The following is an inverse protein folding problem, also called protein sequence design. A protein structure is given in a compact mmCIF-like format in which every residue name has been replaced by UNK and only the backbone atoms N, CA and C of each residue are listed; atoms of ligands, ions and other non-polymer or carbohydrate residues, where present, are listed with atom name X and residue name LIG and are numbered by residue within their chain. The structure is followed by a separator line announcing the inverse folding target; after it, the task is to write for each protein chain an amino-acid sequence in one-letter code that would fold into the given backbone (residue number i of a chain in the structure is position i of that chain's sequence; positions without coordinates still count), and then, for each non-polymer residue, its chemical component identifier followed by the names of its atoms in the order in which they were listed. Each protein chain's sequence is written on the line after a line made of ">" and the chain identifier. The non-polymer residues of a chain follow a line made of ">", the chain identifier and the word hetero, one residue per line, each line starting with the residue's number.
data_IF_203878371721
#
_entry.id   IF_203878371721
#
_cell.length_a   1.000
_cell.length_b   1.000
_cell.length_c   1.000
_cell.angle_alpha   90.00
_cell.angle_beta   90.00
_cell.angle_gamma   90.00
#
_symmetry.space_group_name_H-M   'P 1'
#
loop_
_entity.id
_entity.type
_entity.pdbx_description
1 polymer ?
#
# COMPACT_ATOMS: atom_id res chain seq x y z
N UNK A 1 -9.33 20.04 13.00
CA UNK A 1 -8.52 19.14 13.39
C UNK A 1 -8.69 18.76 15.03
N UNK A 2 -9.23 19.57 15.93
CA UNK A 2 -9.60 19.37 17.09
C UNK A 2 -10.57 18.55 17.41
N UNK A 3 -12.21 18.38 16.55
CA UNK A 3 -13.05 17.96 16.95
C UNK A 3 -13.20 16.73 16.64
N UNK A 4 -12.08 15.92 16.25
CA UNK A 4 -11.93 14.36 16.18
C UNK A 4 -11.02 13.93 16.98
N UNK A 5 -10.18 14.24 17.89
CA UNK A 5 -8.81 14.03 19.22
C UNK A 5 -9.61 14.33 19.67
N UNK A 6 -10.68 15.38 19.91
CA UNK A 6 -11.55 15.49 21.20
C UNK A 6 -12.34 14.58 21.47
N UNK A 7 -13.41 14.02 20.47
CA UNK A 7 -13.94 12.51 20.44
C UNK A 7 -13.35 11.36 21.23
N UNK A 8 -11.79 11.17 20.65
CA UNK A 8 -10.90 10.02 21.07
C UNK A 8 -11.04 10.21 22.76
N UNK A 9 -10.67 11.35 23.33
CA UNK A 9 -10.69 11.63 24.59
C UNK A 9 -12.14 11.63 25.58
N UNK A 10 -13.40 11.78 24.59
CA UNK A 10 -14.20 11.42 25.84
C UNK A 10 -15.10 10.71 25.85
N UNK A 11 -14.99 9.53 24.15
CA UNK A 11 -16.07 8.25 24.06
C UNK A 11 -14.58 6.96 23.82
N UNK A 12 -13.77 7.42 24.41
CA UNK A 12 -13.02 6.25 24.01
C UNK A 12 -12.68 5.14 22.87
N UNK A 13 -13.17 5.84 21.30
CA UNK A 13 -12.68 5.57 19.97
C UNK A 13 -11.45 6.20 19.32
N UNK A 14 -10.56 5.49 18.81
CA UNK A 14 -9.43 6.16 18.54
C UNK A 14 -9.56 6.10 16.74
N UNK A 15 -9.91 7.31 16.65
CA UNK A 15 -10.17 7.11 15.20
C UNK A 15 -8.74 7.61 14.25
N UNK A 16 -8.06 7.14 13.79
CA UNK A 16 -7.04 7.54 12.70
C UNK A 16 -7.25 8.13 11.86
N UNK A 17 -7.10 9.62 11.02
CA UNK A 17 -7.66 9.99 9.99
C UNK A 17 -6.40 10.01 8.86
N UNK A 18 -7.02 9.76 8.00
CA UNK A 18 -6.28 9.25 6.60
C UNK A 18 -6.83 10.32 5.96
N UNK A 19 -5.17 10.83 4.91
CA UNK A 19 -5.60 11.94 3.78
C UNK A 19 -4.70 11.59 2.68
N UNK A 20 -5.73 11.97 1.31
CA UNK A 20 -4.61 11.78 -0.32
C UNK A 20 -3.66 12.44 0.29
N UNK A 21 -2.60 12.05 -0.80
CA UNK A 21 -1.09 12.69 -0.73
C UNK A 21 -1.54 14.31 -1.16
N UNK A 22 -1.82 15.19 -1.52
CA UNK A 22 -1.86 16.54 -1.90
C UNK A 22 -2.45 17.29 -0.42
N UNK A 23 -3.13 16.03 0.05
CA UNK A 23 -3.61 17.14 1.23
C UNK A 23 -2.81 16.52 2.37
N UNK A 24 -2.34 15.52 2.39
CA UNK A 24 -1.50 15.07 3.10
C UNK A 24 -0.12 15.61 3.49
N UNK A 25 0.30 16.05 2.17
CA UNK A 25 1.32 16.91 2.39
C UNK A 25 1.05 18.55 1.99
N UNK A 26 0.16 18.88 2.43
CA UNK A 26 -0.21 20.39 2.78
C UNK A 26 -0.01 20.25 4.09
N UNK A 27 -1.06 19.13 4.85
CA UNK A 27 -1.02 19.04 6.42
C UNK A 27 0.38 18.58 6.98
N UNK A 28 0.89 17.89 6.69
CA UNK A 28 2.36 17.09 7.35
C UNK A 28 3.39 18.11 6.81
N UNK A 29 3.47 18.39 5.63
CA UNK A 29 4.71 19.14 5.05
C UNK A 29 5.78 18.11 4.85
N UNK A 30 7.00 18.61 5.51
CA UNK A 30 7.93 17.68 4.91
C UNK A 30 8.24 16.49 6.06
N UNK A 31 7.90 16.43 7.39
CA UNK A 31 7.40 15.22 7.44
C UNK A 31 5.99 14.55 6.80
N UNK A 32 5.45 14.80 5.92
CA UNK A 32 4.87 14.00 5.04
C UNK A 32 5.39 13.51 4.24
N UNK A 33 6.65 14.48 3.28
CA UNK A 33 6.98 13.94 1.82
C UNK A 33 8.06 13.01 2.52
N UNK A 34 8.74 13.35 3.66
CA UNK A 34 9.71 12.13 4.03
C UNK A 34 9.07 10.83 4.59
N UNK A 35 7.53 10.87 5.15
CA UNK A 35 7.47 9.73 4.91
C UNK A 35 6.63 8.89 3.90
N UNK A 36 6.34 9.80 2.46
CA UNK A 36 6.30 9.43 1.44
C UNK A 36 7.46 8.42 0.95
N UNK A 37 8.20 8.83 0.64
CA UNK A 37 10.04 8.75 0.22
C UNK A 37 10.14 7.72 0.92
N UNK A 38 10.13 7.32 2.22
CA UNK A 38 10.37 5.91 3.05
C UNK A 38 9.68 4.97 2.25
N UNK A 39 8.65 5.09 2.99
CA UNK A 39 7.51 4.13 1.74
C UNK A 39 7.93 3.91 0.44
N UNK A 40 8.49 4.86 -0.85
CA UNK A 40 8.62 4.89 -1.84
C UNK A 40 9.91 3.76 -2.41
N UNK A 41 10.52 4.25 -1.29
CA UNK A 41 12.06 3.55 -1.65
C UNK A 41 12.14 2.28 -0.62
N UNK A 42 11.07 2.22 -0.01
CA UNK A 42 11.39 0.45 0.64
C UNK A 42 9.95 -0.54 -0.45
N UNK A 43 9.50 0.09 -1.71
CA UNK A 43 8.90 -0.93 -2.36
C UNK A 43 10.02 -0.70 -3.55
N UNK A 44 10.98 0.48 -3.81
CA UNK A 44 11.82 0.01 -4.81
C UNK A 44 12.79 -0.94 -4.34
N UNK A 45 13.37 -0.43 -3.08
CA UNK A 45 14.78 -1.81 -2.89
C UNK A 45 13.96 -2.92 -2.46
N UNK A 46 12.68 -3.17 -2.76
CA UNK A 46 12.27 -5.24 -2.46
C UNK A 46 11.88 -5.09 -4.04
N UNK A 47 12.19 -4.75 -4.79
CA UNK A 47 11.77 -5.26 -6.25
C UNK A 47 10.51 -5.49 -6.52
N UNK A 48 9.07 -4.42 -5.45
CA UNK A 48 8.21 -4.55 -5.47
C UNK A 48 7.53 -4.76 -6.94
N UNK A 49 7.95 -3.71 -7.98
CA UNK A 49 7.79 -3.58 -9.29
C UNK A 49 8.13 -3.32 -10.15
N UNK A 50 8.22 -3.31 -11.49
CA UNK A 50 9.24 -3.24 -12.43
C UNK A 50 8.80 -2.19 -13.45
N UNK A 51 8.82 -0.90 -14.10
CA UNK A 51 8.21 -0.06 -14.65
C UNK A 51 8.47 -0.74 -16.80
N UNK A 52 7.49 -0.74 -17.09
CA UNK A 52 6.75 -1.29 -18.60
C UNK A 52 6.84 -0.01 -19.09
N UNK A 53 7.29 -0.32 -20.53
CA UNK A 53 6.79 0.55 -21.63
C UNK A 53 5.50 0.73 -21.71
N UNK A 54 4.13 1.71 -22.54
CA UNK A 54 3.07 1.11 -22.53
C UNK A 54 3.15 0.96 -24.08
N UNK A 55 3.89 0.66 -25.12
CA UNK A 55 4.03 0.10 -26.09
C UNK A 55 3.99 -1.51 -26.14
N UNK A 56 4.98 -1.94 -24.84
CA UNK A 56 5.00 -3.25 -24.37
C UNK A 56 3.63 -3.80 -23.78
N UNK A 57 3.04 -3.11 -23.62
CA UNK A 57 1.66 -3.50 -22.63
C UNK A 57 0.13 -4.02 -23.71
N UNK A 58 -0.47 -4.95 -23.68
CA UNK A 58 -1.73 -5.15 -24.02
C UNK A 58 -2.44 -4.24 -24.10
N UNK A 59 -4.25 -4.61 -24.81
CA UNK A 59 -4.93 -3.50 -24.50
C UNK A 59 -5.76 -3.91 -23.43
N UNK A 60 -5.58 -5.03 -23.20
CA UNK A 60 -6.09 -5.89 -21.80
C UNK A 60 -5.49 -5.50 -20.87
N UNK A 61 -4.07 -5.64 -20.71
CA UNK A 61 -3.54 -4.90 -19.55
C UNK A 61 -3.68 -3.17 -19.35
N UNK A 62 -3.52 -2.28 -20.25
CA UNK A 62 -3.92 -0.95 -20.21
C UNK A 62 -5.21 -0.61 -19.45
N UNK A 63 -6.47 -1.55 -19.49
CA UNK A 63 -7.51 -1.59 -19.13
C UNK A 63 -8.03 -1.93 -18.05
N UNK A 64 -6.94 -3.03 -17.55
CA UNK A 64 -7.00 -3.65 -16.16
C UNK A 64 -6.36 -2.69 -15.00
N UNK A 65 -5.27 -1.73 -15.84
CA UNK A 65 -4.09 -1.52 -14.68
C UNK A 65 -4.75 -0.31 -13.72
N UNK A 66 -4.66 -0.72 -12.54
CA UNK A 66 -5.19 -0.28 -11.16
C UNK A 66 -4.29 1.51 -10.80
N UNK A 67 -4.80 2.09 -10.87
CA UNK A 67 -4.13 3.48 -10.08
C UNK A 67 -3.50 2.93 -8.62
N UNK A 68 -2.63 3.46 -8.30
CA UNK A 68 -1.43 3.69 -7.15
C UNK A 68 -2.18 4.52 -6.26
N UNK A 69 -2.43 4.63 -5.35
CA UNK A 69 -2.66 6.10 -4.28
C UNK A 69 -1.86 5.88 -3.10
N UNK A 70 -1.72 7.20 -2.44
CA UNK A 70 -0.57 7.17 -1.50
C UNK A 70 -1.50 7.86 -0.49
N UNK A 71 -1.20 7.18 0.83
CA UNK A 71 -2.09 7.57 2.14
C UNK A 71 -1.24 7.93 3.15
N UNK A 72 -1.36 9.25 4.04
CA UNK A 72 -0.71 9.49 4.90
C UNK A 72 -1.59 9.87 5.99
N UNK A 73 -1.16 9.58 7.27
CA UNK A 73 -1.72 9.76 8.62
C UNK A 73 -0.70 9.92 9.76
N UNK A 74 -1.08 10.65 10.84
CA UNK A 74 -0.73 10.51 11.94
C UNK A 74 -0.61 9.12 12.72
N UNK A 75 0.26 8.59 13.36
CA UNK A 75 -0.13 7.70 14.20
C UNK A 75 -0.74 8.13 15.79
N UNK A 76 -1.06 7.36 16.49
CA UNK A 76 -1.11 7.60 17.91
C UNK A 76 0.27 8.13 18.83
N UNK A 77 1.50 7.51 18.12
CA UNK A 77 2.52 7.91 18.54
C UNK A 77 3.31 8.98 17.88
N UNK A 78 2.18 10.08 16.95
CA UNK A 78 3.20 11.23 16.97
C UNK A 78 3.57 10.84 15.02
N UNK A 79 4.09 9.94 14.71
CA UNK A 79 4.66 9.14 13.70
C UNK A 79 3.78 9.69 12.27
N UNK A 80 4.38 10.08 11.60
CA UNK A 80 3.75 10.32 9.89
C UNK A 80 3.84 8.81 9.24
N UNK A 81 2.87 8.47 8.72
CA UNK A 81 3.14 6.78 7.81
C UNK A 81 2.20 7.18 7.08
N UNK A 82 2.88 7.26 5.43
CA UNK A 82 2.58 6.86 4.62
C UNK A 82 2.73 5.68 4.36
N UNK A 83 1.38 5.25 3.09
CA UNK A 83 1.21 4.59 2.98
C UNK A 83 0.84 4.18 1.08
N UNK A 84 2.04 3.25 -0.08
CA UNK A 84 1.02 3.09 -1.03
C UNK A 84 0.07 1.89 -1.66
N UNK A 85 -1.16 2.68 -1.68
CA UNK A 85 -2.02 1.14 -1.82
C UNK A 85 -2.42 1.60 -3.34
N UNK A 86 -2.58 -0.12 -3.63
CA UNK A 86 -2.69 -0.39 -4.90
C UNK A 86 -5.18 -0.60 -4.51
N UNK A 87 -4.95 0.21 -6.18
CA UNK A 87 -7.01 0.88 -5.65
C UNK A 87 -7.76 -0.16 -6.17
N UNK A 88 -7.68 -1.12 -5.52
CA UNK A 88 -8.70 -2.45 -5.46
C UNK A 88 -9.70 -2.49 -6.03
N UNK A 89 -10.53 -1.39 -5.79
CA UNK A 89 -12.23 -1.72 -5.91
C UNK A 89 -12.66 -2.16 -7.73
N UNK A 90 -11.54 -1.56 -8.64
CA UNK A 90 -11.83 -2.51 -9.70
C UNK A 90 -11.94 -3.75 -9.80
N UNK A 91 -10.84 -4.73 -9.13
CA UNK A 91 -10.47 -6.20 -9.83
C UNK A 91 -11.61 -6.73 -8.91
N UNK A 92 -12.35 -6.48 -8.61
CA UNK A 92 -13.53 -7.83 -8.26
C UNK A 92 -14.40 -8.41 -9.56
N UNK A 93 -13.94 -7.58 -10.82
CA UNK A 93 -14.64 -8.17 -12.09
C UNK A 93 -13.69 -8.72 -12.85
N UNK A 94 -12.71 -9.58 -12.08
CA UNK A 94 -11.62 -10.19 -12.59
C UNK A 94 -11.31 -11.12 -11.85
N UNK A 95 -11.31 -11.22 -10.20
CA UNK A 95 -10.74 -12.04 -9.15
C UNK A 95 -11.62 -12.76 -8.45
N UNK A 96 -11.87 -14.06 -8.80
CA UNK A 96 -12.90 -14.67 -8.23
C UNK A 96 -12.88 -14.36 -6.42
N UNK A 97 -13.71 -15.26 -5.83
CA UNK A 97 -14.07 -15.38 -4.23
C UNK A 97 -12.81 -16.25 -3.86
N UNK A 98 -12.84 -17.19 -4.74
CA UNK A 98 -12.21 -18.72 -4.79
C UNK A 98 -10.31 -17.85 -5.01
N UNK A 99 -10.18 -16.99 -5.91
CA UNK A 99 -8.64 -16.40 -5.58
C UNK A 99 -8.90 -15.56 -4.38
N UNK A 100 -9.40 -15.06 -4.12
CA UNK A 100 -9.39 -13.91 -3.19
C UNK A 100 -9.37 -14.49 -2.05
N UNK A 101 -9.77 -15.68 -1.13
CA UNK A 101 -9.54 -16.11 0.26
C UNK A 101 -8.79 -16.99 0.53
N UNK A 102 -8.29 -16.54 1.52
CA UNK A 102 -7.04 -16.93 2.37
C UNK A 102 -7.33 -17.57 3.87
N UNK A 103 -7.03 -19.25 3.82
CA UNK A 103 -7.17 -20.03 4.72
C UNK A 103 -6.39 -19.38 6.35
N UNK A 104 -7.60 -18.35 6.87
CA UNK A 104 -7.08 -17.29 8.02
C UNK A 104 -7.49 -18.30 9.14
N UNK A 105 -7.07 -19.04 10.24
CA UNK A 105 -7.26 -19.37 11.66
C UNK A 105 -8.23 -18.61 12.15
N UNK A 106 -9.08 -19.69 12.55
CA UNK A 106 -10.21 -19.16 13.35
C UNK A 106 -9.93 -18.37 14.68
N UNK A 107 -9.91 -17.12 14.77
CA UNK A 107 -9.90 -16.70 16.02
C UNK A 107 -10.19 -17.24 17.24
N UNK A 108 -11.22 -18.15 17.39
CA UNK A 108 -11.49 -18.97 18.52
C UNK A 108 -10.13 -19.93 18.79
N UNK A 109 -9.89 -20.75 17.64
CA UNK A 109 -8.94 -21.34 17.93
C UNK A 109 -7.25 -20.65 17.88
N UNK A 110 -7.25 -19.38 17.76
CA UNK A 110 -5.69 -18.88 18.09
C UNK A 110 -5.96 -18.56 19.88
N UNK A 111 -7.13 -17.93 20.19
CA UNK A 111 -7.42 -17.71 21.77
C UNK A 111 -7.19 -19.25 22.46
N UNK A 112 -8.17 -20.44 22.12
CA UNK A 112 -7.66 -21.57 22.74
C UNK A 112 -6.33 -21.66 23.29
N UNK A 113 -5.23 -21.74 21.98
CA UNK A 113 -4.24 -22.12 22.41
C UNK A 113 -3.53 -21.11 23.09
N UNK A 114 -3.61 -20.06 23.30
CA UNK A 114 -2.82 -19.16 24.01
C UNK A 114 -3.45 -19.31 25.39
N UNK A 115 -4.83 -19.64 25.62
CA UNK A 115 -5.16 -19.63 27.02
C UNK A 115 -4.36 -20.87 27.24
N UNK A 116 -4.14 -21.71 26.90
CA UNK A 116 -3.68 -23.57 27.40
C UNK A 116 -2.14 -22.91 27.64
N UNK A 117 -1.38 -22.80 26.81
CA UNK A 117 0.16 -21.82 26.87
C UNK A 117 0.46 -21.16 28.06
N UNK A 118 -0.70 -20.29 28.19
CA UNK A 118 -0.74 -19.42 29.31
C UNK A 118 -0.83 -20.30 30.68
N UNK A 119 -1.76 -21.02 30.96
CA UNK A 119 -2.51 -21.62 32.12
C UNK A 119 -1.18 -23.14 32.31
N UNK A 120 -0.71 -23.60 31.31
CA UNK A 120 0.09 -24.78 31.16
C UNK A 120 2.24 -23.58 31.83
N UNK A 121 2.05 -22.67 31.52
CA UNK A 121 3.08 -22.00 31.38
C UNK A 121 4.24 -22.09 30.82
N UNK A 122 3.83 -22.23 28.91
CA UNK A 122 4.47 -22.70 27.93
C UNK A 122 5.71 -21.74 27.34
N UNK A 123 6.73 -21.88 26.64
CA UNK A 123 7.41 -21.08 26.17
C UNK A 123 6.91 -20.65 24.81
N UNK A 124 6.60 -19.00 24.77
CA UNK A 124 5.76 -18.91 23.32
C UNK A 124 6.95 -18.02 22.81
N UNK A 125 6.64 -17.75 21.67
CA UNK A 125 7.56 -16.82 20.33
C UNK A 125 7.03 -16.46 19.53
N UNK A 126 6.29 -15.20 19.12
CA UNK A 126 6.05 -14.86 17.93
C UNK A 126 7.01 -13.65 17.12
N UNK A 127 6.56 -13.89 16.20
CA UNK A 127 7.01 -12.88 15.05
C UNK A 127 6.40 -11.82 13.96
N UNK A 128 6.30 -11.02 13.74
CA UNK A 128 5.87 -10.24 12.84
C UNK A 128 6.87 -10.25 11.64
N UNK A 129 6.19 -10.33 10.24
CA UNK A 129 7.01 -9.96 9.07
C UNK A 129 6.74 -8.68 8.32
N UNK A 130 7.36 -7.68 8.67
CA UNK A 130 7.20 -6.21 7.81
C UNK A 130 6.94 -6.94 6.36
N UNK A 131 6.05 -5.97 6.22
CA UNK A 131 5.58 -6.22 4.41
C UNK A 131 5.71 -7.41 3.77
N UNK A 132 5.51 -8.59 4.59
CA UNK A 132 5.00 -9.94 4.05
C UNK A 132 4.42 -10.01 2.21
N UNK A 133 3.48 -8.80 2.17
CA UNK A 133 2.34 -9.16 0.93
C UNK A 133 3.68 -8.79 -0.35
N UNK A 134 4.24 -7.78 -0.11
CA UNK A 134 5.40 -7.23 -0.85
C UNK A 134 6.33 -8.14 -1.34
N UNK A 135 6.63 -9.15 -0.56
CA UNK A 135 7.96 -9.95 -0.53
C UNK A 135 7.56 -11.34 -1.41
N UNK A 136 6.06 -11.90 -1.50
CA UNK A 136 5.32 -12.75 -1.95
C UNK A 136 5.40 -12.15 -3.64
N UNK A 137 6.20 -13.86 -4.15
CA UNK A 137 6.35 -13.97 -5.66
C UNK A 137 4.69 -13.57 -6.10
N UNK A 138 4.54 -12.81 -7.09
CA UNK A 138 3.15 -12.95 -8.11
C UNK A 138 3.50 -14.05 -9.04
N UNK A 139 2.54 -14.16 -9.75
CA UNK A 139 2.73 -15.34 -11.31
C UNK A 139 2.89 -14.29 -12.39
N UNK A 140 3.75 -14.72 -13.02
CA UNK A 140 4.25 -14.00 -14.46
C UNK A 140 3.62 -14.18 -15.72
N UNK A 141 2.86 -15.26 -15.62
CA UNK A 141 1.87 -15.63 -16.75
C UNK A 141 1.17 -14.19 -17.38
N UNK A 142 1.01 -14.32 -18.96
CA UNK A 142 0.03 -12.80 -18.98
C UNK A 142 -1.02 -12.56 -18.69
N UNK A 143 -1.51 -13.43 -18.78
CA UNK A 143 -3.35 -13.56 -17.96
C UNK A 143 -3.34 -13.23 -16.87
N UNK A 144 -2.54 -13.39 -16.09
CA UNK A 144 -2.15 -13.35 -14.14
C UNK A 144 -1.62 -12.07 -14.04
N UNK A 145 -0.89 -11.64 -14.79
CA UNK A 145 -0.26 -10.15 -14.59
C UNK A 145 -1.01 -8.94 -13.76
N UNK A 146 -0.75 -8.30 -12.84
CA UNK A 146 -1.00 -7.13 -11.85
C UNK A 146 -0.34 -5.90 -12.41
N UNK A 147 -1.11 -5.00 -13.47
CA UNK A 147 -0.76 -3.91 -13.77
C UNK A 147 -1.48 -2.74 -12.75
N UNK A 148 -0.18 -1.90 -12.72
CA UNK A 148 -0.14 -0.65 -12.13
C UNK A 148 -0.09 0.75 -12.57
N UNK A 149 -0.99 1.73 -12.29
CA UNK A 149 -1.17 3.07 -13.20
C UNK A 149 -0.63 3.80 -11.64
N UNK A 150 0.41 4.61 -12.26
CA UNK A 150 1.28 5.70 -10.98
C UNK A 150 1.32 6.79 -11.47
N UNK A 151 0.41 8.09 -10.95
CA UNK A 151 0.26 9.30 -11.35
C UNK A 151 0.34 10.35 -10.49
N UNK A 152 0.65 11.19 -11.35
CA UNK A 152 0.56 12.77 -11.03
C UNK A 152 1.97 13.12 -10.07
N UNK A 153 2.23 13.81 -8.68
CA UNK A 153 3.23 14.47 -7.93
C UNK A 153 3.96 12.65 -7.46
N UNK A 154 3.05 11.60 -7.56
CA UNK A 154 3.88 10.20 -6.94
C UNK A 154 5.31 9.84 -8.01
N UNK A 155 4.90 10.21 -9.43
CA UNK A 155 5.64 10.15 -10.18
C UNK A 155 7.11 11.01 -9.96
N UNK A 156 6.99 12.23 -9.90
CA UNK A 156 8.07 12.91 -9.73
C UNK A 156 8.78 12.45 -8.45
N UNK A 157 8.00 12.26 -7.37
CA UNK A 157 8.68 11.75 -6.24
C UNK A 157 9.45 10.24 -6.23
N UNK A 158 9.10 9.57 -7.02
CA UNK A 158 9.62 8.03 -7.31
C UNK A 158 10.86 8.41 -8.44
N UNK A 159 10.27 9.30 -9.27
CA UNK A 159 11.67 9.37 -10.23
C UNK A 159 13.03 10.08 -9.80
N UNK A 160 12.92 10.93 -8.30
CA UNK A 160 13.81 11.32 -7.29
C UNK A 160 14.96 10.34 -6.70
N UNK A 161 14.02 9.42 -6.66
CA UNK A 161 14.42 7.65 -5.98
C UNK A 161 15.06 7.16 -6.98
N UNK A 162 14.53 6.81 -7.74
CA UNK A 162 15.12 5.79 -8.94
C UNK A 162 14.51 6.61 -10.45
N UNK A 163 15.96 7.59 -10.56
CA UNK A 163 16.08 8.60 -11.68
C UNK A 163 15.89 7.26 -13.27
N UNK A 164 16.31 6.09 -13.51
CA UNK A 164 15.82 5.28 -14.25
C UNK A 164 14.44 4.88 -14.73
N UNK A 165 13.37 5.44 -13.73
CA UNK A 165 12.19 5.10 -14.02
C UNK A 165 11.58 6.43 -15.09
N UNK A 166 12.48 7.64 -15.28
CA UNK A 166 12.50 8.47 -15.95
C UNK A 166 11.79 8.44 -17.70
N UNK A 167 12.17 7.30 -18.66
CA UNK A 167 12.44 6.19 -19.51
C UNK A 167 10.85 6.24 -19.55
N UNK A 168 9.98 5.87 -18.80
CA UNK A 168 9.14 5.28 -18.61
C UNK A 168 7.45 6.47 -18.65
N UNK A 169 7.74 7.38 -18.14
CA UNK A 169 7.38 8.42 -18.02
C UNK A 169 6.61 8.86 -19.46
N UNK A 170 5.13 8.61 -19.43
CA UNK A 170 4.13 8.94 -20.45
C UNK A 170 3.32 9.59 -19.99
N UNK A 171 2.89 11.26 -20.87
CA UNK A 171 1.88 11.66 -20.76
C UNK A 171 0.18 11.99 -21.41
N UNK A 172 -0.63 11.64 -20.13
CA UNK A 172 -1.61 11.10 -20.28
C UNK A 172 -2.67 12.41 -19.82
N UNK A 173 -3.78 12.87 -20.34
CA UNK A 173 -4.60 13.90 -20.42
C UNK A 173 -4.09 15.19 -19.38
N UNK A 174 -2.52 15.43 -19.84
CA UNK A 174 -1.49 16.38 -19.19
C UNK A 174 -1.25 15.68 -18.07
N UNK A 175 -0.99 14.74 -17.64
CA UNK A 175 -0.70 14.47 -16.24
C UNK A 175 0.57 13.10 -16.64
N UNK A 176 1.34 13.31 -15.74
CA UNK A 176 2.44 12.44 -15.66
C UNK A 176 2.20 11.06 -15.10
N UNK A 177 2.09 9.67 -15.99
CA UNK A 177 2.06 8.52 -15.71
C UNK A 177 3.21 7.56 -15.97
N UNK A 178 2.92 6.84 -15.22
CA UNK A 178 4.17 5.52 -15.22
C UNK A 178 3.34 4.08 -15.12
N UNK A 179 3.52 3.45 -15.87
CA UNK A 179 3.28 2.48 -15.79
C UNK A 179 3.97 1.15 -15.09
N UNK A 180 4.09 0.34 -14.23
CA UNK A 180 4.21 -1.11 -13.65
C UNK A 180 3.73 -2.39 -13.75
#
# INVERSE_FOLDING_TARGET
>A
MQQIKDKVQNEGVSFIQQYYLNKGLKLFKEEGSKAVMKELDQLIQRECWKPIYVEDMTDFEKRRAQDAMMLLAEKNTGEIKGRCVYKGDGTREWLSREDTSSPTAALEAIMITCVIDAYEGRDMMSLDIPNAFIQTQMPMDAKSRVMMKITGLLVDMMIRLEPRYRDYVVIENGKRVIYM
#
